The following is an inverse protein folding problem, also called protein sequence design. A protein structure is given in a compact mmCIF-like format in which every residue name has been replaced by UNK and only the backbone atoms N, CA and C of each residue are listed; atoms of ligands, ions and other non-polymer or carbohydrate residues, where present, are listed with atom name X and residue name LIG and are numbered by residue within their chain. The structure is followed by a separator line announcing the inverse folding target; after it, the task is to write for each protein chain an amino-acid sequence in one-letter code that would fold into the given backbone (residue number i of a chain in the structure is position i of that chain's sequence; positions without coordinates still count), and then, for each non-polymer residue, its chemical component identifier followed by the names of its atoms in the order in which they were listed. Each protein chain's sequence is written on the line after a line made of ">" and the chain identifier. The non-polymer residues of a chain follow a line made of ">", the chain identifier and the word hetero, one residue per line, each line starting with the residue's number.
data_IF_060158629614
#
_entry.id   IF_060158629614
#
_cell.length_a   1.000
_cell.length_b   1.000
_cell.length_c   1.000
_cell.angle_alpha   90.00
_cell.angle_beta   90.00
_cell.angle_gamma   90.00
#
_symmetry.space_group_name_H-M   'P 1'
#
loop_
_entity.id
_entity.type
_entity.pdbx_description
1 polymer ?
#
# COMPACT_ATOMS: atom_id res chain seq x y z
N UNK A 1 -7.85 -9.25 7.13
CA UNK A 1 -6.41 -8.44 7.23
C UNK A 1 -5.02 -8.39 7.17
N UNK A 2 -4.13 -8.11 6.20
CA UNK A 2 -2.58 -8.55 6.42
C UNK A 2 -1.76 -7.05 6.99
N UNK A 3 -2.20 -6.89 8.05
CA UNK A 3 -1.19 -6.11 8.88
C UNK A 3 0.10 -6.05 8.72
N UNK A 4 1.37 -5.13 9.23
CA UNK A 4 2.45 -4.93 9.49
C UNK A 4 3.26 -3.54 9.77
N UNK A 5 4.59 -4.13 10.03
CA UNK A 5 5.36 -2.75 10.36
C UNK A 5 7.18 -3.23 9.86
N UNK A 6 7.57 -2.73 9.66
CA UNK A 6 9.01 -3.22 9.56
C UNK A 6 9.82 -3.40 8.39
N UNK A 7 10.28 -4.33 7.80
CA UNK A 7 11.79 -4.48 6.84
C UNK A 7 10.54 -5.29 6.21
N UNK A 8 10.87 -5.51 4.61
CA UNK A 8 9.92 -6.38 3.73
C UNK A 8 10.11 -7.73 3.60
N UNK A 9 11.82 -7.99 3.93
CA UNK A 9 12.10 -9.62 4.20
C UNK A 9 11.51 -10.49 5.33
N UNK A 10 11.74 -9.56 6.55
CA UNK A 10 11.41 -10.04 7.99
C UNK A 10 9.72 -10.15 7.43
N UNK A 11 9.17 -9.51 7.19
CA UNK A 11 7.45 -9.72 6.95
C UNK A 11 7.66 -11.33 6.08
N UNK A 12 8.04 -11.32 4.86
CA UNK A 12 8.48 -12.41 4.11
C UNK A 12 8.65 -13.53 5.16
N UNK A 13 9.95 -13.79 5.71
CA UNK A 13 10.22 -14.89 6.48
C UNK A 13 9.15 -14.89 7.82
N UNK A 14 9.10 -13.79 8.57
CA UNK A 14 7.54 -14.45 9.33
C UNK A 14 6.72 -14.59 8.96
N UNK A 15 6.17 -14.63 7.99
CA UNK A 15 4.94 -15.18 6.76
C UNK A 15 5.12 -17.02 6.82
N UNK A 16 6.63 -17.09 6.01
CA UNK A 16 7.38 -18.75 6.19
C UNK A 16 7.30 -19.09 7.26
N UNK A 17 7.31 -18.57 8.39
CA UNK A 17 8.10 -19.50 9.68
C UNK A 17 6.76 -19.81 10.04
N UNK A 18 5.43 -18.91 9.98
CA UNK A 18 4.28 -19.41 10.84
C UNK A 18 3.25 -20.05 9.99
N UNK A 19 3.75 -20.20 8.55
CA UNK A 19 3.22 -21.23 7.56
C UNK A 19 1.97 -20.04 6.88
N UNK A 20 1.82 -19.50 6.88
CA UNK A 20 0.70 -18.68 6.91
C UNK A 20 0.95 -18.18 5.15
N UNK A 21 1.93 -17.94 4.48
CA UNK A 21 1.57 -18.23 2.85
C UNK A 21 1.18 -18.85 2.24
N UNK A 22 0.93 -19.82 1.91
CA UNK A 22 0.02 -21.03 1.37
C UNK A 22 -1.73 -20.69 1.71
N UNK A 23 -2.14 -20.60 3.44
CA UNK A 23 -3.38 -19.74 3.16
C UNK A 23 -3.82 -18.44 2.47
N UNK A 24 -2.77 -17.37 2.72
CA UNK A 24 -2.98 -16.58 2.32
C UNK A 24 -3.53 -16.34 1.04
N UNK A 25 -2.39 -17.62 0.12
CA UNK A 25 -2.51 -17.67 -1.26
C UNK A 25 -4.28 -18.40 -1.86
N UNK A 26 -4.28 -19.42 -0.97
CA UNK A 26 -5.40 -19.72 -1.33
C UNK A 26 -6.84 -19.43 -0.73
N UNK A 27 -7.16 -18.18 -0.17
CA UNK A 27 -7.70 -17.29 0.53
C UNK A 27 -7.59 -16.06 -0.46
N UNK A 28 -6.88 -15.40 -1.37
CA UNK A 28 -6.92 -14.71 -2.51
C UNK A 28 -7.46 -15.38 -3.96
N UNK A 29 -7.03 -16.60 -3.40
CA UNK A 29 -7.65 -17.73 -5.13
C UNK A 29 -9.18 -18.00 -4.98
N UNK A 30 -9.73 -17.21 -3.50
CA UNK A 30 -11.21 -18.24 -3.84
C UNK A 30 -12.05 -16.20 -4.08
N UNK A 31 -11.20 -14.67 -4.62
CA UNK A 31 -12.29 -14.17 -4.78
C UNK A 31 -12.44 -13.28 -3.28
N UNK A 32 -11.72 -13.83 -2.46
CA UNK A 32 -12.41 -12.96 -0.77
C UNK A 32 -11.53 -11.73 -0.54
N UNK A 33 -12.01 -10.56 -0.01
CA UNK A 33 -11.25 -9.25 0.14
C UNK A 33 -10.24 -9.47 1.29
N UNK A 34 -9.59 -8.53 0.88
CA UNK A 34 -8.19 -8.68 1.88
C UNK A 34 -8.00 -7.21 1.87
N UNK A 35 -7.56 -6.76 3.11
CA UNK A 35 -6.83 -5.93 3.15
C UNK A 35 -5.43 -5.79 4.03
N UNK A 36 -4.84 -4.85 3.23
CA UNK A 36 -3.56 -5.01 3.66
C UNK A 36 -3.40 -3.77 4.05
N UNK A 37 -2.07 -3.37 5.04
CA UNK A 37 -2.00 -2.04 5.65
C UNK A 37 -0.25 -2.03 5.74
N UNK A 38 0.30 -0.97 5.00
CA UNK A 38 1.59 -0.67 5.31
C UNK A 38 2.45 -1.62 4.67
N UNK A 39 3.39 -2.43 5.71
CA UNK A 39 4.10 -3.43 5.36
C UNK A 39 2.94 -4.48 4.42
N UNK A 40 2.20 -4.75 5.09
CA UNK A 40 1.09 -5.42 4.65
C UNK A 40 0.79 -5.25 2.78
N UNK A 41 0.31 -4.08 2.74
CA UNK A 41 0.55 -3.45 1.22
C UNK A 41 1.80 -4.04 0.11
N UNK A 42 2.98 -3.80 0.96
CA UNK A 42 4.26 -3.75 0.27
C UNK A 42 4.22 -5.48 -0.23
N UNK A 43 3.99 -6.20 0.94
CA UNK A 43 4.02 -7.60 1.02
C UNK A 43 3.34 -8.33 -0.27
N UNK A 44 2.22 -7.43 -0.44
CA UNK A 44 1.72 -8.05 -1.73
C UNK A 44 2.23 -8.34 -3.63
N UNK A 45 2.76 -7.43 -3.70
CA UNK A 45 3.57 -7.44 -4.33
C UNK A 45 4.65 -8.73 -4.75
N UNK A 46 5.18 -8.50 -6.33
CA UNK A 46 5.99 -10.03 -6.69
C UNK A 46 7.20 -9.75 -5.80
N UNK A 47 7.78 -8.57 -5.70
CA UNK A 47 9.16 -8.45 -4.63
C UNK A 47 9.85 -7.20 -4.76
N UNK A 48 10.56 -7.21 -3.87
CA UNK A 48 10.88 -5.94 -2.93
C UNK A 48 12.10 -5.68 -2.82
N UNK A 49 12.96 -4.58 -2.98
CA UNK A 49 14.38 -4.28 -2.84
C UNK A 49 14.54 -3.99 -1.27
N UNK A 50 14.40 -3.73 -0.51
CA UNK A 50 14.53 -3.53 0.64
C UNK A 50 16.04 -4.56 1.28
N UNK A 51 17.25 -3.98 1.18
CA UNK A 51 18.32 -4.52 1.78
C UNK A 51 18.74 -5.56 0.05
N UNK A 52 18.22 -6.59 0.16
CA UNK A 52 17.98 -7.26 -1.37
C UNK A 52 17.18 -8.06 -1.33
N UNK A 53 16.93 -8.10 -2.70
CA UNK A 53 15.62 -8.89 -3.49
C UNK A 53 14.92 -10.08 -3.30
N UNK A 54 14.13 -9.71 -2.36
CA UNK A 54 13.08 -10.79 -1.53
C UNK A 54 11.71 -10.84 -2.35
N UNK A 55 11.29 -11.92 -2.68
CA UNK A 55 10.29 -12.72 -3.29
C UNK A 55 8.52 -12.15 -2.13
N UNK A 56 8.38 -11.69 -2.46
CA UNK A 56 6.56 -10.99 -1.97
C UNK A 56 5.48 -12.44 -2.09
N UNK A 57 4.59 -11.98 -1.71
CA UNK A 57 3.12 -12.42 -2.31
C UNK A 57 2.84 -12.88 -3.42
N UNK A 58 3.20 -11.96 -4.55
CA UNK A 58 2.53 -12.25 -6.02
C UNK A 58 1.44 -11.89 -5.92
N UNK A 59 0.59 -10.95 -5.51
CA UNK A 59 -1.02 -11.02 -5.87
C UNK A 59 -1.24 -10.02 -6.38
N UNK A 60 -0.03 -9.16 -6.50
CA UNK A 60 -0.29 -7.87 -7.52
C UNK A 60 0.81 -7.31 -7.82
N UNK A 61 0.80 -7.22 -9.47
CA UNK A 61 2.48 -7.22 -10.22
C UNK A 61 2.70 -5.91 -9.85
N UNK A 62 4.05 -6.31 -9.65
CA UNK A 62 4.54 -4.84 -9.29
C UNK A 62 6.13 -5.26 -8.23
N UNK A 63 6.34 -4.28 -7.83
CA UNK A 63 8.09 -4.48 -7.01
C UNK A 63 7.55 -3.10 -5.65
N UNK A 64 8.11 -3.44 -4.71
CA UNK A 64 8.52 -2.33 -3.58
C UNK A 64 10.01 -1.71 -4.14
N UNK A 65 10.09 -0.24 -3.71
CA UNK A 65 11.27 0.23 -4.47
C UNK A 65 11.54 1.42 -2.82
N UNK A 66 12.68 1.57 -3.29
CA UNK A 66 13.00 3.07 -1.88
C UNK A 66 12.55 4.16 -2.56
N UNK A 67 11.38 5.02 -1.72
CA UNK A 67 11.63 6.51 -2.06
C UNK A 67 12.97 7.29 -2.41
N UNK A 68 12.35 7.87 -3.57
CA UNK A 68 13.85 8.57 -4.10
C UNK A 68 14.08 9.77 -3.09
N UNK A 69 15.42 9.98 -2.94
CA UNK A 69 15.67 10.71 -1.61
C UNK A 69 16.35 11.90 -2.56
N UNK A 70 17.00 11.91 -3.28
CA UNK A 70 17.30 13.68 -4.57
C UNK A 70 15.59 14.14 -5.08
N UNK A 71 15.39 15.25 -4.95
CA UNK A 71 14.70 16.20 -4.94
C UNK A 71 15.48 17.18 -6.63
N UNK A 72 16.47 17.87 -6.14
CA UNK A 72 17.24 18.02 -6.90
C UNK A 72 18.60 17.63 -6.85
N UNK A 73 19.57 18.53 -7.34
CA UNK A 73 20.88 18.48 -7.53
C UNK A 73 21.49 18.67 -5.94
N UNK A 74 20.49 19.97 -5.38
CA UNK A 74 20.75 20.76 -3.98
C UNK A 74 20.02 20.46 -3.03
N UNK A 75 18.81 19.83 -3.19
CA UNK A 75 18.23 19.35 -2.05
C UNK A 75 17.32 18.06 -1.92
N UNK A 76 17.24 17.18 -0.50
CA UNK A 76 16.92 16.14 -0.45
C UNK A 76 15.88 15.95 0.43
N UNK A 77 15.16 14.79 0.06
CA UNK A 77 13.89 14.54 0.77
C UNK A 77 13.96 13.81 1.49
N UNK A 78 13.45 14.33 2.85
CA UNK A 78 13.51 13.54 4.07
C UNK A 78 12.91 11.73 4.22
N UNK A 79 13.73 11.20 4.51
CA UNK A 79 13.15 9.67 4.70
C UNK A 79 13.37 9.19 5.79
N UNK A 80 13.05 8.46 6.69
CA UNK A 80 11.39 8.17 6.56
C UNK A 80 10.44 9.48 5.84
N UNK A 81 8.85 8.83 5.11
CA UNK A 81 8.21 9.88 4.68
C UNK A 81 7.54 9.21 6.50
N UNK A 82 7.04 10.37 7.12
CA UNK A 82 6.54 10.59 8.10
C UNK A 82 5.66 11.64 8.70
N UNK A 83 4.59 11.43 8.43
CA UNK A 83 3.23 12.61 9.02
C UNK A 83 1.70 12.44 7.67
N UNK A 84 1.35 13.56 7.63
CA UNK A 84 -0.22 13.09 7.03
C UNK A 84 -0.34 13.84 6.34
N UNK A 85 -0.66 13.47 5.29
CA UNK A 85 -0.82 13.65 3.28
C UNK A 85 -1.95 13.32 3.20
N UNK A 86 -2.69 14.00 2.20
CA UNK A 86 -3.96 13.81 1.50
C UNK A 86 -4.30 12.89 0.53
N UNK A 87 -5.08 12.10 0.50
CA UNK A 87 -5.00 10.85 -0.10
C UNK A 87 -5.79 11.48 -1.38
N UNK A 88 -5.64 11.42 -2.86
CA UNK A 88 -5.91 11.43 -3.80
C UNK A 88 -6.66 10.60 -5.00
N UNK A 89 -7.64 10.50 -5.79
CA UNK A 89 -7.41 9.89 -7.06
C UNK A 89 -6.56 9.63 -8.41
N UNK A 90 -5.60 8.92 -8.54
CA UNK A 90 -5.21 9.26 -9.91
C UNK A 90 -6.35 9.33 -11.21
N UNK A 91 -5.44 10.18 -11.64
CA UNK A 91 -6.15 10.82 -12.93
C UNK A 91 -7.06 9.90 -13.44
N UNK A 92 -6.64 8.88 -13.71
CA UNK A 92 -7.41 7.24 -14.54
C UNK A 92 -8.08 6.84 -13.98
N UNK A 93 -8.56 7.06 -12.42
CA UNK A 93 -9.21 6.17 -11.41
C UNK A 93 -10.54 5.66 -11.93
N UNK A 94 -10.76 3.76 -11.64
CA UNK A 94 -11.66 3.69 -12.17
C UNK A 94 -12.74 4.06 -11.48
N UNK A 95 -14.37 4.07 -11.78
CA UNK A 95 -15.51 4.31 -10.74
C UNK A 95 -15.82 3.22 -10.03
N UNK A 96 -15.16 2.44 -10.00
CA UNK A 96 -15.10 1.20 -8.74
C UNK A 96 -14.63 1.24 -8.00
N UNK A 97 -13.73 2.27 -7.70
CA UNK A 97 -13.02 2.80 -6.29
C UNK A 97 -13.63 3.74 -5.91
N UNK A 98 -14.41 4.56 -6.00
CA UNK A 98 -15.24 5.77 -5.56
C UNK A 98 -15.99 5.40 -4.49
N UNK A 99 -17.04 4.29 -4.30
CA UNK A 99 -17.26 3.22 -3.14
C UNK A 99 -16.09 3.16 -1.64
N UNK A 100 -14.60 2.86 -2.24
CA UNK A 100 -14.05 2.86 -0.97
C UNK A 100 -13.53 3.65 -0.47
N UNK A 101 -13.24 5.39 -1.56
CA UNK A 101 -13.17 6.79 -0.83
C UNK A 101 -13.90 7.59 -0.08
N UNK A 102 -15.12 6.83 0.05
CA UNK A 102 -16.73 7.84 0.16
C UNK A 102 -15.96 8.65 1.56
N UNK A 103 -16.12 9.87 1.89
CA UNK A 103 -15.60 10.80 2.69
C UNK A 103 -13.86 10.47 3.29
N UNK A 104 -13.66 9.89 2.73
CA UNK A 104 -12.02 9.91 2.68
C UNK A 104 -10.36 10.79 1.52
N UNK A 105 -11.66 11.03 0.47
CA UNK A 105 -10.80 11.30 -0.73
C UNK A 105 -10.30 12.95 0.26
N UNK A 106 -9.20 13.43 -0.38
CA UNK A 106 -8.57 14.66 0.21
C UNK A 106 -8.40 14.98 1.50
N UNK A 107 -8.56 13.98 2.34
CA UNK A 107 -8.16 13.50 3.55
C UNK A 107 -6.95 13.18 4.03
N UNK A 108 -6.71 14.16 5.25
CA UNK A 108 -5.11 13.54 5.73
C UNK A 108 -5.19 11.98 6.08
N UNK A 109 -4.11 11.68 5.65
CA UNK A 109 -3.79 9.84 6.07
C UNK A 109 -2.34 10.05 7.12
N UNK A 110 -2.44 9.40 8.09
CA UNK A 110 -0.84 8.99 8.89
C UNK A 110 0.32 7.72 7.85
N UNK A 111 1.11 8.37 7.44
CA UNK A 111 2.46 7.67 6.66
C UNK A 111 3.37 7.75 7.84
N UNK A 112 3.92 6.54 7.55
CA UNK A 112 5.39 5.81 8.33
C UNK A 112 6.17 4.97 7.31
N UNK A 113 6.41 5.20 6.38
CA UNK A 113 7.80 4.31 5.52
C UNK A 113 8.84 4.80 4.99
N UNK A 114 9.91 4.20 3.82
CA UNK A 114 10.77 4.46 4.03
C UNK A 114 10.59 3.79 1.76
N UNK A 115 9.96 2.92 1.84
CA UNK A 115 9.71 2.28 0.66
C UNK A 115 8.38 2.29 0.02
N UNK A 116 8.10 2.53 -1.16
CA UNK A 116 6.97 2.52 -1.77
C UNK A 116 6.69 1.37 -3.07
N UNK A 117 5.24 1.00 -3.71
CA UNK A 117 4.84 0.15 -4.44
C UNK A 117 5.07 0.88 -5.81
N UNK A 118 5.75 0.06 -6.67
CA UNK A 118 5.47 0.66 -8.52
C UNK A 118 4.86 -0.57 -8.43
N UNK A 119 3.72 -0.56 -9.24
CA UNK A 119 2.81 -1.40 -9.83
C UNK A 119 3.34 -1.64 -11.53
N UNK A 120 3.20 -2.86 -11.73
CA UNK A 120 3.27 -3.10 -13.43
C UNK A 120 2.17 -2.68 -13.78
N UNK A 121 0.96 -2.20 -13.86
CA UNK A 121 -0.39 -1.71 -14.14
C UNK A 121 -0.54 -0.62 -13.40
N UNK A 122 -0.84 0.45 -14.15
CA UNK A 122 -1.92 1.78 -13.71
C UNK A 122 -2.92 1.73 -13.33
N UNK A 123 -3.56 0.33 -13.63
CA UNK A 123 -5.06 0.16 -13.28
C UNK A 123 -5.16 -0.49 -12.21
N UNK A 124 -4.19 -1.05 -11.63
CA UNK A 124 -3.92 -1.44 -9.89
C UNK A 124 -3.72 0.14 -8.75
N UNK A 125 -3.46 1.07 -9.27
CA UNK A 125 -3.64 1.99 -8.84
C UNK A 125 -5.24 2.70 -8.24
N UNK A 126 -5.31 2.33 -6.91
CA UNK A 126 -6.64 3.35 -6.96
C UNK A 126 -6.69 4.35 -6.24
N UNK A 127 -5.47 4.84 -5.54
CA UNK A 127 -4.90 5.64 -4.73
C UNK A 127 -3.62 6.39 -4.89
N UNK A 128 -3.56 7.77 -5.04
CA UNK A 128 -2.25 8.37 -5.27
C UNK A 128 -2.15 8.91 -3.90
N UNK A 129 -0.58 9.92 -3.37
CA UNK A 129 -0.39 10.40 -2.21
C UNK A 129 0.74 11.23 -2.84
N UNK A 130 0.82 12.61 -2.58
CA UNK A 130 2.43 13.82 -2.92
C UNK A 130 2.92 13.68 -1.40
N UNK A 131 4.31 13.13 -1.55
CA UNK A 131 5.31 13.50 -0.39
C UNK A 131 6.45 14.75 -0.98
N UNK A 132 5.80 15.66 -0.45
CA UNK A 132 6.59 17.22 -1.28
C UNK A 132 6.33 17.45 -2.95
N UNK A 133 7.63 16.98 -3.93
CA UNK A 133 7.93 16.75 -5.15
C UNK A 133 7.11 15.43 -5.85
N UNK A 134 7.28 14.30 -4.96
CA UNK A 134 6.93 12.82 -5.37
C UNK A 134 5.51 12.50 -5.28
N UNK A 135 5.02 11.65 -6.41
CA UNK A 135 3.83 11.44 -6.26
C UNK A 135 4.10 9.58 -6.23
N UNK A 136 3.58 8.77 -5.26
CA UNK A 136 3.35 7.71 -4.90
C UNK A 136 1.87 7.44 -5.11
N UNK A 137 2.04 5.93 -5.54
CA UNK A 137 0.72 4.60 -5.43
C UNK A 137 0.96 4.52 -3.44
N UNK A 138 -0.32 5.50 -3.07
CA UNK A 138 -0.63 4.82 -1.43
C UNK A 138 -2.19 4.22 -1.53
N UNK A 139 -2.72 3.44 -2.38
CA UNK A 139 -3.69 2.70 -2.42
C UNK A 139 -3.58 1.66 -3.70
N UNK A 140 -3.46 0.21 -3.98
CA UNK A 140 -3.55 -0.88 -4.72
C UNK A 140 -4.53 -1.11 -4.61
N UNK A 141 -5.50 -1.95 -6.01
CA UNK A 141 -6.40 -2.64 -5.92
C UNK A 141 -6.52 -3.59 -7.21
N UNK A 142 -6.99 -4.84 -6.53
CA UNK A 142 -7.01 -5.45 -7.63
C UNK A 142 -8.19 -6.47 -7.57
N UNK A 143 -9.76 -6.24 -7.71
CA UNK A 143 -10.61 -6.92 -7.41
C UNK A 143 -10.87 -7.02 -6.21
N UNK A 144 -10.73 -7.81 -4.96
CA UNK A 144 -11.58 -8.12 -4.02
C UNK A 144 -9.95 -7.80 -3.05
N UNK A 145 -8.90 -7.78 -3.58
CA UNK A 145 -7.42 -7.28 -2.92
C UNK A 145 -7.31 -5.73 -2.41
N UNK A 146 -7.36 -5.17 -1.37
CA UNK A 146 -6.88 -3.61 -1.48
C UNK A 146 -6.25 -3.72 -0.40
N UNK A 147 -4.69 -2.57 -0.75
CA UNK A 147 -3.61 -2.64 -0.04
C UNK A 147 -3.54 -1.35 0.49
N UNK A 148 -3.07 -0.56 1.39
CA UNK A 148 -2.81 1.12 1.51
C UNK A 148 -1.93 1.33 2.07
N UNK A 149 -0.68 1.88 1.68
CA UNK A 149 0.41 2.48 2.19
C UNK A 149 0.39 3.06 3.36
N UNK A 150 -1.15 4.20 4.11
CA UNK A 150 -0.80 4.62 5.33
C UNK A 150 -1.51 3.60 6.46
N UNK A 151 -1.79 4.28 7.23
CA UNK A 151 -2.12 3.19 8.19
C UNK A 151 -3.33 3.68 9.21
N UNK A 152 -4.66 3.30 8.71
CA UNK A 152 -5.87 3.76 8.16
C UNK A 152 -6.79 3.71 9.75
N UNK A 153 -5.97 3.08 11.07
CA UNK A 153 -5.92 2.50 12.42
C UNK A 153 -5.29 3.55 13.08
N UNK A 154 -4.54 4.76 12.13
CA UNK A 154 -3.88 6.30 12.83
C UNK A 154 -4.75 6.92 12.57
N UNK A 155 -5.26 6.75 11.18
CA UNK A 155 -6.26 8.15 10.71
C UNK A 155 -6.93 8.87 11.09
N UNK A 156 -7.43 8.71 12.21
CA UNK A 156 -8.45 9.00 12.75
C UNK A 156 -10.15 8.69 11.92
N UNK A 157 -10.84 9.46 11.98
CA UNK A 157 -12.72 9.17 11.21
C UNK A 157 -12.17 9.45 9.81
N UNK A 158 -11.29 9.50 8.92
CA UNK A 158 -10.68 9.26 7.66
C UNK A 158 -10.54 7.42 7.88
N UNK A 159 -9.68 6.84 8.24
CA UNK A 159 -8.95 5.89 7.94
C UNK A 159 -10.05 5.36 8.63
N UNK A 160 -10.71 5.30 9.64
CA UNK A 160 -11.92 4.23 9.80
C UNK A 160 -13.04 4.31 9.16
N UNK A 161 -13.46 5.89 7.86
CA UNK A 161 -14.03 5.52 7.03
C UNK A 161 -13.44 4.28 6.02
N UNK A 162 -12.67 4.71 5.79
CA UNK A 162 -11.90 3.52 4.54
C UNK A 162 -12.01 2.24 5.19
N UNK A 163 -11.77 1.69 6.17
CA UNK A 163 -11.83 0.66 6.63
C UNK A 163 -12.90 0.30 6.55
N UNK A 164 -14.32 1.14 7.11
CA UNK A 164 -15.70 0.53 6.89
C UNK A 164 -16.23 0.57 5.38
N UNK A 165 -15.75 1.24 4.50
CA UNK A 165 -16.10 1.42 2.83
C UNK A 165 -15.28 0.02 2.55
N UNK A 166 -14.08 -0.49 2.92
CA UNK A 166 -13.65 -2.13 2.09
C UNK A 166 -14.66 -2.88 2.81
N UNK A 167 -15.05 -2.80 4.30
CA UNK A 167 -16.18 -3.75 4.68
C UNK A 167 -17.43 -3.92 4.20
N UNK A 168 -17.49 -3.31 3.23
CA UNK A 168 -19.14 -3.10 1.96
C UNK A 168 -18.49 -3.40 0.60
N UNK A 169 -17.40 -4.22 0.18
CA UNK A 169 -16.59 -5.10 -0.87
C UNK A 169 -17.12 -6.05 -0.78
#
# INVERSE_FOLDING_TARGET
>A
MIPGVGAFPRGMEKLKLKNYLEPILKYAGKDKPILAICLGMQLLMEEGEEHEVTKGLGLIAGKVIPIPEKITSLSVRKIPHIGWNALNFPINAKNENEALFLNTLGKDMYFVHSYVVEVANEEFVAGTTNYEDFQFCSVVRQKYIVGCQFHPEKSGTAGLNFIRNFMQI
#
